data_IF_838321828618
#
_entry.id   IF_838321828618
#
_cell.length_a   1.000
_cell.length_b   1.000
_cell.length_c   1.000
_cell.angle_alpha   90.00
_cell.angle_beta   90.00
_cell.angle_gamma   90.00
#
_symmetry.space_group_name_H-M   'P 1'
#
loop_
_entity.id
_entity.type
_entity.pdbx_description
1 polymer ?
#
# COMPACT_ATOMS: atom_id res chain seq x y z
N UNK A 1 18.37 -22.85 14.56
CA UNK A 1 18.28 -21.14 15.11
C UNK A 1 17.73 -21.01 16.45
N UNK A 2 16.42 -21.86 16.82
CA UNK A 2 15.74 -22.48 18.22
C UNK A 2 16.39 -23.36 18.51
N UNK A 3 16.42 -24.63 17.35
CA UNK A 3 16.90 -25.68 18.20
C UNK A 3 18.59 -26.31 18.48
N UNK A 4 19.20 -24.83 17.53
CA UNK A 4 21.03 -24.62 18.34
C UNK A 4 20.96 -24.46 19.94
N UNK A 5 22.44 -24.94 20.64
CA UNK A 5 22.40 -24.63 21.78
C UNK A 5 22.12 -22.99 22.24
N UNK A 6 22.90 -22.24 21.52
CA UNK A 6 22.43 -20.98 21.94
C UNK A 6 21.01 -20.43 21.70
N UNK A 7 20.30 -20.99 20.92
CA UNK A 7 18.99 -20.75 21.02
C UNK A 7 17.84 -21.35 22.29
N UNK A 8 18.56 -22.59 22.68
CA UNK A 8 18.00 -23.49 23.68
C UNK A 8 17.96 -22.33 24.94
N UNK A 9 19.36 -22.08 25.18
CA UNK A 9 19.88 -21.61 26.24
C UNK A 9 19.05 -20.28 26.62
N UNK A 10 18.88 -19.03 25.33
CA UNK A 10 18.06 -18.12 25.15
C UNK A 10 16.63 -18.54 25.69
N UNK A 11 15.89 -19.40 25.14
CA UNK A 11 14.52 -19.83 25.82
C UNK A 11 14.52 -20.10 26.93
N UNK A 12 15.86 -20.82 28.02
CA UNK A 12 15.61 -21.18 29.09
C UNK A 12 15.48 -20.29 30.22
N UNK A 13 16.83 -19.40 29.49
CA UNK A 13 16.70 -17.71 30.58
C UNK A 13 15.64 -17.03 30.17
N UNK A 14 14.82 -17.51 29.30
CA UNK A 14 13.30 -16.51 29.92
C UNK A 14 12.33 -17.05 30.15
N UNK A 15 12.77 -18.73 30.67
CA UNK A 15 11.54 -19.59 30.78
C UNK A 15 10.45 -19.80 30.45
N UNK A 16 10.67 -20.05 28.63
CA UNK A 16 10.11 -20.88 27.81
C UNK A 16 10.54 -21.94 26.88
N UNK A 17 9.39 -22.61 26.62
CA UNK A 17 9.92 -23.66 25.23
C UNK A 17 10.35 -23.27 24.21
N UNK A 18 11.45 -23.94 23.47
CA UNK A 18 11.57 -23.64 21.98
C UNK A 18 10.52 -23.71 21.23
N UNK A 19 9.41 -24.59 21.23
CA UNK A 19 7.92 -25.28 21.01
C UNK A 19 7.30 -24.14 20.52
N UNK A 20 7.07 -22.80 21.87
CA UNK A 20 6.38 -22.18 21.91
C UNK A 20 6.96 -20.91 21.41
N UNK A 21 7.85 -20.76 21.45
CA UNK A 21 8.70 -19.58 20.64
C UNK A 21 8.39 -19.69 19.19
N UNK A 22 8.68 -20.94 18.78
CA UNK A 22 8.01 -21.51 17.15
C UNK A 22 7.29 -20.96 17.24
N UNK A 23 5.90 -21.56 18.01
CA UNK A 23 4.77 -20.56 17.44
C UNK A 23 4.44 -19.80 17.38
N UNK A 24 4.84 -18.69 18.24
CA UNK A 24 4.49 -17.43 18.35
C UNK A 24 5.17 -16.80 17.43
N UNK A 25 6.35 -17.30 16.68
CA UNK A 25 7.22 -16.86 15.68
C UNK A 25 6.55 -17.03 14.53
N UNK A 26 5.40 -17.98 14.22
CA UNK A 26 5.46 -18.84 13.02
C UNK A 26 3.87 -17.55 13.27
N UNK A 27 3.20 -17.40 14.09
CA UNK A 27 1.88 -16.36 14.34
C UNK A 27 2.42 -14.72 13.97
N UNK A 28 3.43 -14.51 14.16
CA UNK A 28 4.19 -12.91 14.10
C UNK A 28 4.29 -13.24 12.85
N UNK A 29 4.95 -13.82 12.18
CA UNK A 29 5.12 -14.24 9.98
C UNK A 29 3.38 -14.08 9.48
N UNK A 30 2.31 -14.59 10.17
CA UNK A 30 1.38 -14.37 9.50
C UNK A 30 0.75 -13.19 9.51
N UNK A 31 1.23 -11.93 10.74
CA UNK A 31 0.80 -10.68 10.16
C UNK A 31 1.56 -9.91 9.67
N UNK A 32 3.16 -10.67 9.40
CA UNK A 32 4.00 -9.49 8.58
C UNK A 32 3.92 -9.42 6.93
N UNK A 33 3.95 -8.31 6.89
CA UNK A 33 4.13 -8.03 5.43
C UNK A 33 5.01 -8.77 4.46
N UNK A 34 4.51 -9.95 3.78
CA UNK A 34 5.13 -10.65 2.97
C UNK A 34 6.31 -10.68 2.47
N UNK A 35 6.67 -8.73 1.98
CA UNK A 35 7.60 -8.72 0.94
C UNK A 35 8.50 -8.61 2.13
N UNK A 36 8.52 -7.78 3.07
CA UNK A 36 9.97 -7.06 4.08
C UNK A 36 9.74 -7.36 5.29
N UNK A 37 8.93 -8.64 5.97
CA UNK A 37 8.38 -9.15 7.19
C UNK A 37 8.18 -7.91 8.21
N UNK A 38 8.37 -6.65 8.02
CA UNK A 38 7.98 -5.72 8.64
C UNK A 38 6.25 -5.39 9.28
N UNK A 39 5.82 -4.64 9.63
CA UNK A 39 4.28 -4.13 10.41
C UNK A 39 3.71 -5.29 11.27
N UNK A 40 4.53 -5.94 11.64
CA UNK A 40 3.50 -7.00 12.77
C UNK A 40 2.53 -6.23 13.58
N UNK A 41 1.52 -5.70 13.50
CA UNK A 41 0.96 -4.78 14.42
C UNK A 41 -0.03 -5.46 15.09
N UNK A 42 -0.10 -7.06 15.30
CA UNK A 42 -0.84 -7.69 16.00
C UNK A 42 -0.97 -7.64 17.51
N UNK A 43 -2.09 -7.67 18.31
CA UNK A 43 -2.23 -7.31 19.88
C UNK A 43 -1.57 -8.77 20.09
N UNK A 44 -1.15 -8.63 21.31
CA UNK A 44 -0.29 -9.65 22.55
C UNK A 44 -1.88 -10.68 22.53
N UNK A 45 -2.98 -10.50 22.87
CA UNK A 45 -3.87 -11.53 22.95
C UNK A 45 -4.24 -12.19 22.09
N UNK A 46 -4.57 -11.54 20.59
CA UNK A 46 -4.59 -12.17 19.43
C UNK A 46 -3.22 -13.13 18.94
N UNK A 47 -2.41 -12.70 19.50
CA UNK A 47 -0.96 -13.75 19.11
C UNK A 47 -1.31 -14.69 20.22
N UNK A 48 -1.36 -14.84 21.32
CA UNK A 48 -1.76 -15.48 22.38
C UNK A 48 -2.66 -16.67 21.82
N UNK A 49 -3.74 -16.14 21.33
CA UNK A 49 -4.94 -17.18 21.11
C UNK A 49 -4.62 -17.75 19.72
N UNK A 50 -3.98 -17.00 18.76
CA UNK A 50 -3.68 -18.13 17.75
C UNK A 50 -3.04 -18.92 17.71
N UNK A 51 -1.85 -18.98 18.91
CA UNK A 51 -0.63 -19.76 19.11
C UNK A 51 -0.78 -20.63 19.77
N UNK A 52 -2.03 -20.46 20.54
CA UNK A 52 -2.86 -21.46 21.79
C UNK A 52 -1.77 -21.42 22.79
N UNK A 53 -1.18 -19.70 23.06
CA UNK A 53 -0.32 -20.05 24.30
C UNK A 53 -0.53 -18.55 25.10
N UNK A 54 -0.45 -18.86 26.18
CA UNK A 54 -0.92 -17.72 27.28
C UNK A 54 -0.12 -16.11 26.61
N UNK A 55 -0.41 -14.85 26.86
CA UNK A 55 0.23 -13.91 26.77
C UNK A 55 0.80 -13.40 27.58
N UNK A 56 1.42 -13.54 28.94
CA UNK A 56 2.81 -14.23 29.10
C UNK A 56 3.73 -15.21 28.44
N UNK A 57 3.60 -15.94 27.80
CA UNK A 57 4.54 -17.03 27.11
C UNK A 57 4.50 -15.65 25.44
N UNK A 58 3.93 -15.22 25.16
CA UNK A 58 4.01 -14.30 24.21
C UNK A 58 4.97 -13.26 24.35
N UNK A 59 5.47 -12.66 25.60
CA UNK A 59 6.20 -11.76 26.09
C UNK A 59 7.30 -12.44 26.40
N UNK A 60 7.52 -13.52 26.81
CA UNK A 60 8.53 -13.93 27.33
C UNK A 60 9.43 -14.55 25.61
N UNK A 61 8.25 -15.18 25.12
CA UNK A 61 8.85 -15.39 23.02
C UNK A 61 9.48 -13.95 22.44
N UNK A 62 8.70 -12.75 22.83
CA UNK A 62 9.11 -11.76 22.22
C UNK A 62 10.07 -11.54 22.57
N UNK A 63 11.00 -11.33 24.20
CA UNK A 63 12.14 -11.18 24.71
C UNK A 63 13.35 -12.14 23.95
N UNK A 64 12.79 -13.72 24.01
CA UNK A 64 13.81 -14.20 23.48
C UNK A 64 14.22 -14.25 22.20
N UNK A 65 13.52 -13.91 21.29
CA UNK A 65 13.52 -13.10 19.65
C UNK A 65 13.88 -11.75 19.44
N UNK A 66 13.97 -11.51 20.56
CA UNK A 66 14.81 -9.87 20.10
C UNK A 66 16.13 -10.16 20.48
N UNK A 67 16.99 -11.24 21.99
CA UNK A 67 17.89 -11.65 21.75
C UNK A 67 18.63 -12.12 20.95
N UNK A 68 17.91 -13.42 20.12
CA UNK A 68 18.41 -13.66 19.08
C UNK A 68 18.61 -13.16 17.60
N UNK A 69 18.13 -11.24 17.99
CA UNK A 69 18.30 -10.52 16.93
C UNK A 69 17.32 -10.88 15.90
N UNK A 70 16.13 -12.10 15.56
CA UNK A 70 15.00 -12.03 14.64
C UNK A 70 13.75 -11.33 14.78
N UNK A 71 13.65 -10.90 16.19
CA UNK A 71 12.48 -9.71 15.84
C UNK A 71 12.80 -8.70 16.40
N UNK A 72 12.04 -7.72 16.14
CA UNK A 72 12.49 -5.86 16.99
C UNK A 72 11.34 -5.39 17.01
N UNK A 73 11.01 -4.87 18.26
CA UNK A 73 10.32 -3.99 18.89
C UNK A 73 10.57 -2.26 17.80
N UNK A 74 9.58 -2.13 16.65
CA UNK A 74 9.92 -0.72 16.18
C UNK A 74 9.03 0.47 17.20
N UNK A 75 7.92 -0.10 16.95
CA UNK A 75 7.08 0.98 18.19
C UNK A 75 6.54 0.32 19.60
N UNK A 76 6.96 0.30 20.61
CA UNK A 76 6.42 -0.07 21.75
C UNK A 76 4.48 0.41 21.36
N UNK A 77 3.76 -0.35 21.97
CA UNK A 77 2.11 -0.16 22.21
C UNK A 77 2.08 0.51 23.43
N UNK A 78 1.07 1.58 23.02
CA UNK A 78 0.60 2.87 23.62
C UNK A 78 -0.86 2.74 23.81
N UNK A 79 -1.58 3.31 25.11
CA UNK A 79 -2.62 4.15 25.02
C UNK A 79 -2.73 5.03 24.09
N UNK A 80 -3.83 5.10 23.59
CA UNK A 80 -4.62 6.27 22.23
C UNK A 80 -4.65 7.64 23.14
N UNK A 81 -4.54 8.64 22.45
CA UNK A 81 -4.98 9.90 23.44
C UNK A 81 -6.38 9.64 22.91
N UNK A 82 -7.47 10.64 23.33
CA UNK A 82 -8.72 10.61 23.20
C UNK A 82 -9.08 11.18 21.56
N UNK A 83 -8.19 11.59 21.31
CA UNK A 83 -8.42 11.90 19.18
C UNK A 83 -7.76 10.99 18.50
N UNK A 84 -7.21 9.96 18.94
CA UNK A 84 -6.21 9.04 18.33
C UNK A 84 -7.26 7.98 18.45
N UNK A 85 -7.75 7.89 19.68
CA UNK A 85 -8.87 6.73 19.17
C UNK A 85 -10.67 6.93 19.10
N UNK A 86 -10.97 8.04 18.82
CA UNK A 86 -11.66 8.57 17.76
C UNK A 86 -11.40 8.10 16.67
N UNK A 87 -10.30 8.65 16.05
CA UNK A 87 -9.65 8.38 14.75
C UNK A 87 -9.63 6.95 13.99
N UNK A 88 -8.88 6.45 15.15
CA UNK A 88 -9.23 4.43 15.13
C UNK A 88 -10.89 3.52 14.84
N UNK A 89 -11.37 4.67 15.81
CA UNK A 89 -12.48 4.12 16.03
C UNK A 89 -13.53 4.50 14.55
N UNK A 90 -13.56 5.73 13.97
CA UNK A 90 -14.07 6.30 12.51
C UNK A 90 -13.61 5.44 11.50
N UNK A 91 -12.19 5.04 11.78
CA UNK A 91 -11.29 4.22 10.70
C UNK A 91 -11.75 2.62 10.32
N UNK A 92 -12.05 1.93 12.12
CA UNK A 92 -11.78 0.62 12.20
C UNK A 92 -13.59 0.12 12.82
N UNK A 93 -14.41 1.34 12.91
CA UNK A 93 -15.83 0.93 13.50
C UNK A 93 -16.06 0.34 14.90
N UNK A 94 -14.76 0.56 15.51
CA UNK A 94 -14.62 -0.71 17.18
C UNK A 94 -13.90 0.84 17.59
N UNK A 95 -14.31 0.71 19.27
CA UNK A 95 -14.31 1.64 20.14
C UNK A 95 -12.28 0.88 20.58
N UNK A 96 -11.74 1.98 20.06
CA UNK A 96 -9.56 0.84 20.38
C UNK A 96 -9.05 2.09 21.37
N UNK A 97 -8.92 1.51 22.71
CA UNK A 97 -8.02 2.30 23.20
C UNK A 97 -6.76 2.35 24.02
N UNK A 98 -5.74 1.19 22.63
CA UNK A 98 -4.80 0.76 23.17
C UNK A 98 -3.72 0.62 21.49
N UNK A 99 -3.07 0.92 21.07
CA UNK A 99 -2.09 0.76 20.19
C UNK A 99 -1.05 -0.85 20.73
N UNK A 100 -1.60 -1.15 19.24
CA UNK A 100 -0.37 -2.85 19.32
C UNK A 100 0.90 -2.19 19.36
N UNK A 101 2.42 -3.13 20.19
CA UNK A 101 3.35 -2.80 19.69
C UNK A 101 3.49 -3.54 18.23
N UNK A 102 4.46 -2.53 17.47
CA UNK A 102 4.80 -2.96 16.29
C UNK A 102 5.95 -3.34 16.12
N UNK A 103 6.47 -4.59 15.57
CA UNK A 103 7.32 -5.50 15.61
C UNK A 103 7.87 -5.96 13.80
N UNK A 104 9.26 -6.14 13.88
CA UNK A 104 9.47 -6.54 12.69
C UNK A 104 10.35 -7.62 12.39
N UNK A 105 10.29 -8.70 11.80
CA UNK A 105 10.87 -9.88 11.68
C UNK A 105 12.20 -9.49 10.56
N UNK A 106 13.12 -10.23 11.36
CA UNK A 106 14.68 -10.21 10.95
C UNK A 106 15.13 -11.43 10.20
N UNK A 107 15.38 -11.47 9.17
CA UNK A 107 16.37 -12.74 8.50
C UNK A 107 18.12 -13.34 9.88
N UNK A 108 17.74 -13.60 10.22
CA UNK A 108 19.12 -14.05 10.78
C UNK A 108 20.75 -13.44 9.29
N UNK A 109 21.59 -12.78 10.40
CA UNK A 109 22.83 -12.53 9.70
C UNK A 109 23.16 -13.56 8.69
N UNK A 110 23.45 -14.80 8.87
CA UNK A 110 23.84 -15.51 8.89
C UNK A 110 23.13 -16.49 7.58
N UNK A 111 21.93 -16.61 7.69
CA UNK A 111 20.78 -17.15 6.18
C UNK A 111 21.54 -15.69 5.61
N UNK A 112 20.95 -14.41 5.70
CA UNK A 112 21.34 -13.60 4.71
C UNK A 112 22.64 -13.73 3.78
N UNK A 113 23.76 -13.94 4.46
CA UNK A 113 25.12 -13.73 4.19
C UNK A 113 25.05 -15.30 3.00
N UNK A 114 24.53 -16.30 3.75
CA UNK A 114 24.16 -18.02 3.08
C UNK A 114 23.68 -18.00 2.04
N UNK A 115 22.31 -16.90 1.80
CA UNK A 115 21.98 -16.77 0.69
C UNK A 115 22.36 -15.59 -0.51
N UNK A 116 22.89 -14.54 -0.03
CA UNK A 116 23.99 -13.67 -0.70
C UNK A 116 24.74 -14.37 -1.51
N UNK A 117 25.17 -15.11 -0.58
CA UNK A 117 26.14 -15.93 -1.11
C UNK A 117 26.06 -17.51 -2.40
N UNK A 118 24.60 -17.78 -1.88
CA UNK A 118 24.00 -18.64 -2.73
C UNK A 118 23.48 -18.29 -4.22
N UNK A 119 22.89 -17.08 -3.95
CA UNK A 119 22.97 -15.76 -5.00
C UNK A 119 23.83 -15.64 -5.76
N UNK A 120 24.82 -15.42 -5.43
CA UNK A 120 26.01 -14.72 -6.46
C UNK A 120 27.19 -16.31 -6.52
N UNK A 121 26.43 -17.47 -6.19
CA UNK A 121 27.03 -18.68 -6.86
C UNK A 121 25.81 -18.98 -8.20
N UNK A 122 24.90 -18.94 -7.99
CA UNK A 122 23.60 -19.13 -8.82
C UNK A 122 23.55 -18.10 -9.97
N UNK A 123 23.67 -17.10 -9.89
CA UNK A 123 24.55 -16.17 -11.06
C UNK A 123 25.88 -16.04 -11.67
N UNK A 124 26.71 -16.86 -11.10
CA UNK A 124 28.10 -17.60 -11.74
C UNK A 124 27.39 -18.73 -12.49
N UNK A 125 26.51 -19.67 -11.89
CA UNK A 125 26.54 -20.79 -12.57
C UNK A 125 24.91 -20.44 -13.76
N UNK A 126 24.90 -19.86 -14.00
CA UNK A 126 23.53 -19.23 -14.76
C UNK A 126 24.93 -18.71 -16.27
N UNK A 127 26.17 -19.66 -16.08
CA UNK A 127 26.27 -19.60 -17.56
C UNK A 127 25.20 -19.57 -18.33
N UNK A 128 25.55 -18.28 -19.10
CA UNK A 128 24.72 -17.76 -20.95
C UNK A 128 24.02 -19.37 -21.45
N UNK A 129 22.77 -19.93 -21.07
CA UNK A 129 22.51 -20.39 -22.05
C UNK A 129 22.00 -20.41 -23.50
N UNK A 130 22.74 -20.80 -24.47
CA UNK A 130 22.59 -20.27 -25.43
C UNK A 130 21.23 -20.60 -26.22
N UNK A 131 20.13 -20.91 -25.10
CA UNK A 131 19.04 -20.90 -25.85
C UNK A 131 18.43 -19.65 -25.95
N UNK A 132 18.00 -19.32 -27.06
CA UNK A 132 17.57 -17.81 -27.61
C UNK A 132 16.10 -17.52 -27.00
N UNK A 133 15.38 -17.04 -26.27
CA UNK A 133 13.97 -16.93 -25.96
C UNK A 133 13.68 -16.47 -27.05
N UNK A 134 12.34 -17.28 -27.71
CA UNK A 134 12.08 -16.69 -29.12
C UNK A 134 10.58 -15.56 -28.51
N UNK A 135 11.51 -14.30 -28.72
CA UNK A 135 10.25 -13.05 -28.39
C UNK A 135 9.67 -12.56 -29.76
N UNK A 136 8.67 -12.85 -29.10
CA UNK A 136 7.27 -12.88 -30.62
C UNK A 136 6.65 -11.64 -29.66
N UNK A 137 7.41 -10.23 -29.73
CA UNK A 137 6.75 -8.91 -29.78
C UNK A 137 7.84 -7.60 -30.59
N UNK A 138 7.00 -7.12 -31.20
CA UNK A 138 7.94 -5.85 -32.29
C UNK A 138 7.17 -4.43 -31.28
N UNK A 139 8.38 -4.17 -30.36
CA UNK A 139 8.85 -2.88 -29.58
C UNK A 139 9.63 -1.76 -30.59
N UNK A 140 8.39 -0.87 -31.07
CA UNK A 140 8.89 0.54 -31.61
C UNK A 140 10.10 1.12 -31.55
N UNK A 141 10.62 1.23 -32.37
CA UNK A 141 11.25 2.67 -32.99
C UNK A 141 11.12 3.69 -32.20
N UNK A 142 11.16 4.32 -31.00
CA UNK A 142 11.72 5.56 -30.54
C UNK A 142 11.09 5.50 -29.29
N UNK A 143 12.76 5.97 -28.29
CA UNK A 143 12.85 6.94 -27.06
C UNK A 143 13.75 7.86 -26.94
N UNK A 144 13.38 9.02 -26.79
CA UNK A 144 13.90 10.38 -26.62
C UNK A 144 14.75 10.48 -25.32
N UNK A 145 15.71 11.31 -25.59
CA UNK A 145 16.94 11.90 -24.92
C UNK A 145 17.05 11.84 -23.62
N UNK A 146 16.23 11.51 -22.69
CA UNK A 146 16.36 10.99 -21.22
C UNK A 146 16.17 10.12 -20.10
N UNK A 147 16.86 8.36 -21.09
CA UNK A 147 17.10 7.33 -19.92
C UNK A 147 18.64 7.32 -19.76
N UNK A 148 19.28 7.31 -18.34
CA UNK A 148 20.31 7.32 -18.25
C UNK A 148 21.12 5.92 -18.06
N UNK A 149 21.90 5.57 -19.33
CA UNK A 149 22.94 5.71 -19.53
C UNK A 149 23.37 3.65 -18.78
N UNK A 150 23.16 2.61 -19.40
CA UNK A 150 24.39 1.55 -19.36
C UNK A 150 24.35 0.68 -20.82
N UNK A 151 24.43 0.92 -21.54
CA UNK A 151 25.90 0.75 -22.31
C UNK A 151 26.09 -0.69 -22.74
N UNK A 152 26.50 -1.32 -23.91
CA UNK A 152 27.83 -2.04 -24.64
C UNK A 152 27.10 -2.15 -25.86
N UNK A 153 28.59 -1.63 -26.56
CA UNK A 153 28.25 -1.54 -28.20
C UNK A 153 28.45 -2.97 -28.49
N UNK A 154 28.02 -3.58 -29.66
CA UNK A 154 29.33 -3.93 -30.16
C UNK A 154 28.89 -3.96 -31.90
N UNK A 155 29.56 -3.17 -33.09
CA UNK A 155 29.75 -3.34 -34.07
C UNK A 155 30.08 -5.00 -34.29
N UNK A 156 29.55 -4.95 -36.07
CA UNK A 156 29.95 -6.04 -36.64
C UNK A 156 29.28 -7.56 -36.66
N UNK A 157 29.26 -8.42 -37.58
CA UNK A 157 29.77 -8.28 -39.08
C UNK A 157 28.80 -8.54 -40.24
N UNK A 158 28.34 -7.64 -41.20
CA UNK A 158 27.91 -8.14 -42.62
C UNK A 158 28.52 -9.59 -42.82
N UNK A 159 27.89 -10.60 -43.07
CA UNK A 159 27.93 -11.56 -44.40
C UNK A 159 26.55 -12.41 -44.44
N UNK A 160 25.91 -12.05 -45.75
CA UNK A 160 25.08 -13.36 -46.61
C UNK A 160 24.20 -13.93 -45.77
N UNK A 161 22.88 -13.38 -45.89
CA UNK A 161 21.56 -13.85 -46.06
C UNK A 161 20.94 -13.46 -47.41
N UNK A 162 21.45 -14.20 -48.33
CA UNK A 162 20.87 -13.68 -49.88
C UNK A 162 19.17 -13.07 -49.97
N UNK A 163 18.40 -12.35 -50.09
CA UNK A 163 17.12 -12.31 -50.46
C UNK A 163 16.63 -13.48 -51.57
N UNK A 164 16.12 -14.44 -51.78
CA UNK A 164 16.02 -15.39 -53.04
C UNK A 164 14.88 -15.96 -52.45
N UNK A 165 13.72 -15.06 -51.96
CA UNK A 165 12.38 -15.25 -52.60
C UNK A 165 11.73 -14.53 -51.89
N UNK A 166 11.48 -13.30 -52.05
CA UNK A 166 10.45 -12.26 -51.75
C UNK A 166 9.51 -11.86 -53.17
N UNK A 167 8.96 -12.70 -53.25
CA UNK A 167 7.56 -12.96 -54.01
C UNK A 167 6.57 -11.44 -54.27
N UNK A 168 6.72 -10.44 -54.88
CA UNK A 168 5.82 -8.80 -54.94
C UNK A 168 4.60 -9.79 -54.76
N UNK A 169 3.33 -9.94 -54.23
CA UNK A 169 2.05 -9.81 -54.55
C UNK A 169 1.52 -7.84 -55.15
N UNK A 170 2.07 -7.61 -56.04
CA UNK A 170 2.05 -6.58 -56.72
C UNK A 170 -0.02 -6.72 -56.95
N UNK A 171 -0.65 -5.86 -56.61
CA UNK A 171 -1.88 -5.96 -57.12
C UNK A 171 -3.18 -6.27 -56.58
N UNK A 172 -3.45 -6.67 -55.08
CA UNK A 172 -4.77 -6.80 -54.31
C UNK A 172 -4.45 -6.02 -53.49
N UNK A 173 -5.11 -4.72 -54.05
CA UNK A 173 -5.80 -3.44 -53.10
C UNK A 173 -6.77 -3.96 -51.87
N UNK A 174 -6.51 -4.28 -50.57
CA UNK A 174 -7.68 -4.68 -49.64
C UNK A 174 -8.59 -4.30 -49.80
N UNK A 175 -9.80 -4.93 -49.76
CA UNK A 175 -11.11 -4.24 -50.12
C UNK A 175 -12.21 -3.36 -49.06
N UNK A 176 -11.19 -2.75 -48.31
CA UNK A 176 -11.57 -1.98 -46.90
C UNK A 176 -10.82 -0.68 -46.84
N UNK A 177 -10.54 -0.26 -48.14
CA UNK A 177 -9.89 1.56 -47.97
C UNK A 177 -10.78 2.51 -47.50
N UNK A 178 -11.42 2.13 -46.60
CA UNK A 178 -12.38 3.27 -46.45
C UNK A 178 -13.05 3.52 -44.83
N UNK A 179 -11.96 3.00 -43.73
CA UNK A 179 -12.12 3.16 -42.39
C UNK A 179 -11.04 4.26 -42.27
N UNK A 180 -10.95 5.46 -41.89
CA UNK A 180 -9.98 6.32 -41.55
C UNK A 180 -9.29 5.62 -40.17
N UNK A 181 -7.68 5.86 -40.63
CA UNK A 181 -7.04 5.14 -39.74
C UNK A 181 -7.04 5.08 -38.00
N UNK A 182 -7.71 4.19 -37.41
CA UNK A 182 -8.13 4.39 -35.70
C UNK A 182 -6.52 4.19 -35.02
N UNK A 183 -6.81 5.82 -34.99
CA UNK A 183 -5.60 6.01 -33.92
C UNK A 183 -5.40 5.34 -32.70
N UNK A 184 -4.04 4.94 -32.04
CA UNK A 184 -4.40 4.08 -31.37
C UNK A 184 -4.85 5.39 -29.89
N UNK A 185 -5.83 4.57 -29.46
CA UNK A 185 -6.96 5.48 -28.37
C UNK A 185 -5.21 5.91 -27.05
N UNK A 186 -6.21 6.64 -26.38
CA UNK A 186 -5.02 7.10 -25.41
C UNK A 186 -5.00 6.36 -24.30
N UNK A 187 -4.09 6.14 -23.56
CA UNK A 187 -3.47 5.20 -22.84
C UNK A 187 -4.26 5.14 -21.72
N UNK A 188 -4.41 6.41 -21.07
CA UNK A 188 -5.36 7.28 -19.68
C UNK A 188 -6.47 6.68 -20.21
N UNK A 189 -7.48 6.88 -21.28
CA UNK A 189 -8.78 6.17 -21.56
C UNK A 189 -8.82 4.52 -21.52
N UNK A 190 -7.89 4.24 -22.10
CA UNK A 190 -7.85 2.42 -22.17
C UNK A 190 -7.98 1.90 -20.50
N UNK A 191 -6.74 2.64 -19.24
CA UNK A 191 -6.56 2.21 -18.35
C UNK A 191 -7.68 2.87 -17.54
N UNK A 192 -8.71 3.62 -17.54
CA UNK A 192 -9.74 4.08 -17.04
C UNK A 192 -11.02 3.21 -17.69
N UNK A 193 -10.78 2.81 -18.76
CA UNK A 193 -11.88 1.81 -19.11
C UNK A 193 -11.68 0.25 -18.10
N UNK A 194 -10.71 -0.01 -18.36
CA UNK A 194 -10.02 -1.32 -18.16
C UNK A 194 -10.22 -1.50 -16.29
N UNK A 195 -10.07 -0.10 -16.02
CA UNK A 195 -10.63 -0.37 -14.14
C UNK A 195 -11.79 0.49 -13.57
N UNK A 196 -12.21 0.91 -14.68
CA UNK A 196 -13.79 0.73 -14.54
C UNK A 196 -14.39 -0.81 -14.69
N UNK A 197 -14.35 -1.78 -15.35
CA UNK A 197 -14.51 -2.92 -15.85
C UNK A 197 -14.51 -4.06 -14.54
N UNK A 198 -13.22 -3.63 -13.75
CA UNK A 198 -12.76 -3.75 -12.89
C UNK A 198 -13.35 -4.10 -11.70
N UNK A 199 -14.08 -2.56 -11.64
CA UNK A 199 -14.72 -2.42 -10.31
C UNK A 199 -16.05 -2.46 -10.52
N UNK A 200 -16.86 -2.57 -11.77
CA UNK A 200 -17.96 -2.65 -11.84
C UNK A 200 -18.09 -4.27 -13.10
N UNK A 201 -18.06 -5.19 -12.76
CA UNK A 201 -18.01 -6.56 -13.40
C UNK A 201 -19.08 -6.85 -14.15
N UNK A 202 -20.12 -5.88 -13.68
CA UNK A 202 -21.67 -6.42 -14.42
C UNK A 202 -21.68 -6.05 -15.79
N UNK A 203 -20.48 -4.98 -16.73
CA UNK A 203 -20.12 -4.53 -17.64
C UNK A 203 -18.94 -5.85 -18.63
N UNK A 204 -18.60 -6.44 -17.28
CA UNK A 204 -17.15 -6.99 -18.00
C UNK A 204 -17.87 -8.58 -19.11
N UNK A 205 -18.92 -8.83 -18.52
CA UNK A 205 -18.95 -10.27 -19.30
C UNK A 205 -19.29 -10.14 -20.79
N UNK A 206 -19.91 -9.03 -21.13
CA UNK A 206 -20.28 -8.79 -22.60
C UNK A 206 -19.97 -7.40 -23.43
N UNK A 207 -19.05 -6.61 -22.78
CA UNK A 207 -18.70 -5.64 -23.68
C UNK A 207 -16.84 -5.58 -23.53
N UNK A 208 -16.67 -5.29 -25.33
CA UNK A 208 -15.05 -5.17 -25.36
C UNK A 208 -14.47 -3.75 -24.65
N UNK A 209 -13.48 -3.88 -24.32
CA UNK A 209 -12.73 -2.45 -23.86
C UNK A 209 -12.81 -1.20 -24.65
N UNK A 210 -12.72 -2.09 -25.68
CA UNK A 210 -13.16 -0.96 -27.20
C UNK A 210 -14.51 -0.20 -27.32
N UNK A 211 -15.47 -1.14 -26.79
CA UNK A 211 -16.88 0.13 -26.63
C UNK A 211 -16.61 0.58 -25.53
N UNK A 212 -16.61 0.74 -24.19
CA UNK A 212 -16.31 0.86 -22.99
C UNK A 212 -15.51 2.41 -23.46
N UNK A 213 -14.79 2.53 -24.35
CA UNK A 213 -14.00 3.60 -24.31
C UNK A 213 -14.64 4.70 -25.35
N UNK A 214 -14.85 3.83 -26.03
CA UNK A 214 -16.02 5.23 -27.06
C UNK A 214 -17.10 5.30 -26.22
N UNK A 215 -17.81 5.47 -25.48
CA UNK A 215 -19.00 5.32 -24.79
C UNK A 215 -17.61 6.43 -23.55
N UNK A 216 -17.40 6.39 -22.77
CA UNK A 216 -16.15 7.22 -22.04
C UNK A 216 -16.13 8.26 -22.89
N UNK A 217 -15.33 8.52 -24.12
CA UNK A 217 -14.84 9.84 -25.06
C UNK A 217 -16.35 10.53 -25.47
N UNK A 218 -17.38 9.52 -25.36
CA UNK A 218 -19.03 10.35 -26.21
C UNK A 218 -19.21 11.13 -25.13
N UNK A 219 -19.07 10.90 -23.79
CA UNK A 219 -19.86 11.55 -22.86
C UNK A 219 -18.90 12.86 -21.85
N UNK A 220 -17.56 12.71 -22.45
CA UNK A 220 -16.98 14.37 -22.37
C UNK A 220 -16.14 14.24 -20.83
N UNK A 221 -16.43 12.96 -20.07
CA UNK A 221 -15.67 13.06 -18.93
C UNK A 221 -14.05 12.46 -18.90
N UNK A 222 -13.91 14.16 -17.84
CA UNK A 222 -12.34 14.40 -17.76
C UNK A 222 -11.49 13.22 -17.28
N UNK A 223 -10.77 12.17 -18.09
CA UNK A 223 -9.94 10.95 -17.53
C UNK A 223 -8.86 11.37 -16.74
N UNK A 224 -8.18 12.79 -16.53
CA UNK A 224 -7.49 12.98 -15.43
C UNK A 224 -8.06 13.52 -14.15
N UNK A 225 -9.60 13.54 -13.71
CA UNK A 225 -10.13 13.96 -12.94
C UNK A 225 -11.05 12.54 -12.18
N UNK A 226 -11.45 11.73 -13.30
CA UNK A 226 -12.62 10.57 -13.08
C UNK A 226 -11.54 9.49 -13.14
N UNK A 227 -10.95 8.58 -12.40
CA UNK A 227 -10.45 7.45 -12.46
C UNK A 227 -11.99 6.67 -12.49
N UNK A 228 -11.84 5.23 -13.14
CA UNK A 228 -12.08 4.18 -13.35
C UNK A 228 -13.13 3.45 -12.37
N UNK A 229 -12.68 3.55 -11.29
CA UNK A 229 -12.98 3.77 -10.00
C UNK A 229 -13.67 4.59 -9.41
N UNK A 230 -14.28 6.02 -9.56
CA UNK A 230 -14.86 7.01 -9.57
C UNK A 230 -16.09 6.68 -9.69
N UNK A 231 -15.74 6.28 -11.20
CA UNK A 231 -17.08 6.24 -12.56
C UNK A 231 -18.03 5.18 -11.34
N UNK A 232 -17.02 4.35 -11.18
CA UNK A 232 -17.68 2.86 -11.25
C UNK A 232 -18.63 3.16 -9.54
N UNK A 233 -18.27 3.94 -8.71
CA UNK A 233 -18.70 4.57 -7.28
C UNK A 233 -19.75 5.36 -7.77
N UNK A 234 -19.83 6.45 -8.72
CA UNK A 234 -20.47 7.32 -8.65
C UNK A 234 -21.75 6.54 -9.92
N UNK A 235 -21.65 5.93 -10.60
CA UNK A 235 -23.05 4.67 -11.08
C UNK A 235 -23.65 3.96 -9.88
N UNK A 236 -23.06 3.60 -8.81
CA UNK A 236 -23.32 2.82 -7.78
C UNK A 236 -24.07 3.84 -6.99
N UNK A 237 -23.65 5.07 -6.39
CA UNK A 237 -24.68 5.81 -5.68
C UNK A 237 -25.47 6.06 -6.24
N UNK A 238 -25.14 6.89 -7.84
CA UNK A 238 -26.43 6.94 -8.75
C UNK A 238 -27.95 5.98 -8.60
N UNK A 239 -27.50 4.94 -8.90
CA UNK A 239 -28.17 4.05 -8.28
C UNK A 239 -29.15 3.69 -7.40
N UNK A 240 -27.99 3.94 -6.07
CA UNK A 240 -28.78 3.70 -4.93
C UNK A 240 -29.48 5.10 -4.45
N UNK A 241 -28.93 6.07 -4.81
CA UNK A 241 -29.85 6.99 -4.95
C UNK A 241 -31.23 7.10 -5.23
N UNK A 242 -31.50 6.28 -6.32
CA UNK A 242 -32.81 6.16 -7.20
C UNK A 242 -33.50 5.30 -6.58
N UNK A 243 -32.94 4.28 -5.57
CA UNK A 243 -33.60 3.46 -5.12
C UNK A 243 -33.77 1.85 -6.12
N UNK A 244 -32.75 1.80 -6.85
CA UNK A 244 -32.52 0.95 -7.79
C UNK A 244 -31.72 -0.21 -6.87
N UNK A 245 -31.78 -1.36 -7.65
CA UNK A 245 -30.91 -2.67 -7.64
C UNK A 245 -30.27 -2.57 -8.83
N UNK A 246 -28.91 -2.88 -8.60
CA UNK A 246 -28.16 -3.03 -9.89
C UNK A 246 -28.40 -4.96 -10.32
N UNK A 247 -28.88 -4.34 -11.68
CA UNK A 247 -29.15 -6.00 -12.72
C UNK A 247 -27.72 -6.99 -12.68
N UNK A 248 -28.57 -7.97 -12.53
CA UNK A 248 -27.73 -9.70 -12.88
C UNK A 248 -27.35 -9.75 -14.05
N UNK A 249 -27.90 -9.39 -14.95
CA UNK A 249 -28.07 -9.76 -16.12
C UNK A 249 -28.02 -8.19 -17.10
N UNK A 250 -27.04 -7.96 -17.93
CA UNK A 250 -27.53 -7.10 -19.06
C UNK A 250 -27.52 -7.13 -20.03
N UNK A 251 -28.49 -7.67 -20.82
CA UNK A 251 -28.30 -7.74 -22.41
C UNK A 251 -27.70 -6.96 -23.34
N UNK A 252 -27.76 -5.89 -23.10
CA UNK A 252 -26.74 -4.97 -23.68
C UNK A 252 -26.17 -3.72 -22.87
N UNK A 253 -24.39 -4.52 -21.97
CA UNK A 253 -23.99 -3.55 -20.82
C UNK A 253 -23.69 -2.05 -21.75
N UNK A 254 -23.29 -1.72 -23.03
CA UNK A 254 -22.30 -0.79 -23.60
C UNK A 254 -23.51 0.37 -23.60
N UNK A 255 -24.64 -0.01 -24.24
CA UNK A 255 -26.01 0.68 -24.24
C UNK A 255 -26.60 1.73 -23.17
N UNK A 256 -26.73 0.10 -22.12
CA UNK A 256 -26.99 0.96 -20.85
C UNK A 256 -26.11 1.41 -19.92
N UNK A 257 -24.56 1.27 -20.45
CA UNK A 257 -23.65 2.10 -19.60
C UNK A 257 -24.09 3.42 -20.39
N UNK A 258 -23.75 3.46 -21.54
CA UNK A 258 -23.93 4.53 -22.16
C UNK A 258 -25.32 5.66 -21.74
N UNK A 259 -26.79 5.04 -21.67
CA UNK A 259 -27.79 5.60 -21.14
C UNK A 259 -27.15 6.37 -19.01
N UNK A 260 -26.87 5.45 -18.47
CA UNK A 260 -25.95 5.71 -17.41
C UNK A 260 -25.46 6.99 -17.44
N UNK A 261 -24.46 6.69 -18.06
CA UNK A 261 -23.62 8.05 -18.33
C UNK A 261 -23.96 9.94 -18.89
N UNK A 262 -25.38 9.58 -19.22
CA UNK A 262 -25.78 10.52 -20.06
C UNK A 262 -26.86 11.20 -18.90
N UNK A 263 -27.02 10.77 -17.69
CA UNK A 263 -27.81 10.93 -16.39
C UNK A 263 -27.14 11.34 -14.92
N UNK A 264 -25.84 11.10 -15.21
CA UNK A 264 -24.88 11.78 -13.96
C UNK A 264 -24.32 13.17 -14.34
N UNK A 265 -24.46 13.63 -13.65
CA UNK A 265 -23.75 15.05 -13.86
C UNK A 265 -22.26 15.14 -13.22
N UNK A 266 -20.93 14.92 -14.41
CA UNK A 266 -19.70 14.50 -14.69
C UNK A 266 -18.90 16.06 -14.28
N UNK A 267 -19.29 17.12 -14.15
CA UNK A 267 -18.84 18.28 -13.56
C UNK A 267 -18.46 18.68 -12.10
N UNK A 268 -19.11 17.63 -11.83
CA UNK A 268 -18.85 17.74 -10.06
C UNK A 268 -17.39 16.86 -9.74
N UNK A 269 -17.27 17.90 -8.58
CA UNK A 269 -15.55 17.24 -8.31
C UNK A 269 -15.73 15.49 -8.05
N UNK A 270 -14.91 14.75 -8.29
CA UNK A 270 -15.05 13.25 -8.38
C UNK A 270 -14.75 12.70 -6.92
N UNK A 271 -15.22 11.84 -6.59
CA UNK A 271 -14.72 11.16 -5.49
C UNK A 271 -13.55 11.30 -4.50
N UNK A 272 -12.59 10.92 -5.58
CA UNK A 272 -11.04 10.92 -5.35
C UNK A 272 -10.64 12.39 -5.24
N UNK A 273 -10.95 13.56 -5.37
CA UNK A 273 -10.78 14.83 -5.78
C UNK A 273 -11.40 15.40 -4.11
N UNK A 274 -12.84 15.12 -4.23
CA UNK A 274 -13.33 15.16 -2.34
C UNK A 274 -12.54 14.48 -1.67
N UNK A 275 -12.29 13.11 -1.34
CA UNK A 275 -11.56 12.63 -0.57
C UNK A 275 -9.70 13.40 -0.29
N UNK A 276 -9.08 13.92 -1.31
CA UNK A 276 -7.65 14.48 -1.19
C UNK A 276 -8.45 15.52 -0.57
N UNK A 277 -9.11 16.55 -1.02
CA UNK A 277 -9.53 17.85 -0.66
C UNK A 277 -9.98 17.50 1.39
N UNK A 278 -10.46 16.37 1.34
CA UNK A 278 -11.04 16.14 2.85
C UNK A 278 -9.76 15.87 3.54
N UNK A 279 -9.01 14.92 2.83
CA UNK A 279 -7.66 14.54 3.94
C UNK A 279 -6.18 15.81 3.81
N UNK A 280 -6.68 16.54 2.96
CA UNK A 280 -5.87 18.06 3.10
C UNK A 280 -6.09 18.67 4.12
N UNK A 281 -7.65 19.61 4.37
CA UNK A 281 -8.13 19.64 5.41
C UNK A 281 -7.95 19.10 6.86
N UNK A 282 -8.18 17.51 6.96
CA UNK A 282 -7.89 16.95 8.03
C UNK A 282 -6.37 17.48 8.26
N UNK A 283 -5.13 17.46 7.22
CA UNK A 283 -4.38 17.48 8.18
C UNK A 283 -3.87 18.90 8.29
N UNK A 284 -4.44 19.93 7.35
CA UNK A 284 -4.25 21.35 8.13
C UNK A 284 -4.79 21.69 9.54
N UNK A 285 -6.46 20.94 9.92
CA UNK A 285 -6.48 20.71 11.19
C UNK A 285 -6.06 20.45 12.44
N UNK A 286 -5.27 19.29 11.88
CA UNK A 286 -3.80 18.60 12.45
C UNK A 286 -2.89 19.43 12.86
N UNK A 287 -2.50 20.34 11.56
CA UNK A 287 -0.98 20.68 12.09
C UNK A 287 -0.85 22.39 13.01
N UNK A 288 -2.91 22.90 12.45
CA UNK A 288 -3.30 23.92 13.12
C UNK A 288 -3.39 23.65 14.92
N UNK A 289 -3.94 22.32 15.12
CA UNK A 289 -4.03 21.54 16.16
C UNK A 289 -2.65 21.75 17.31
N UNK A 290 -1.05 21.41 16.18
CA UNK A 290 -0.17 21.20 16.95
C UNK A 290 0.39 22.51 17.20
N UNK A 291 0.28 23.91 15.75
CA UNK A 291 0.92 25.03 16.37
C UNK A 291 0.56 25.42 17.44
N UNK A 292 -0.80 25.35 17.88
CA UNK A 292 -2.05 26.01 18.92
C UNK A 292 -1.06 25.49 20.11
N UNK A 293 -0.97 23.82 20.50
CA UNK A 293 -0.11 23.35 21.39
C UNK A 293 0.79 23.83 21.76
N UNK A 294 2.07 23.80 20.77
CA UNK A 294 3.32 24.25 20.26
C UNK A 294 3.14 25.48 21.12
N UNK A 295 2.38 26.78 20.65
CA UNK A 295 2.31 28.03 21.73
C UNK A 295 2.33 27.82 22.70
N UNK A 296 1.46 27.07 23.10
CA UNK A 296 0.92 27.32 24.78
C UNK A 296 2.07 26.04 25.70
N UNK A 297 2.97 25.43 25.00
CA UNK A 297 4.07 24.85 25.31
C UNK A 297 5.28 25.57 25.60
N UNK A 298 5.56 26.50 24.28
CA UNK A 298 5.97 27.74 24.33
C UNK A 298 6.20 28.88 26.13
N UNK A 299 4.60 28.79 25.58
CA UNK A 299 4.60 29.69 26.82
C UNK A 299 4.35 29.20 28.26
N UNK A 300 4.23 27.81 28.69
CA UNK A 300 4.39 27.24 29.68
C UNK A 300 5.96 27.21 29.91
N UNK A 301 6.95 27.25 29.01
CA UNK A 301 8.17 27.22 29.15
C UNK A 301 8.76 28.04 29.08
N UNK A 302 8.30 29.17 29.41
CA UNK A 302 8.51 30.24 29.12
C UNK A 302 9.42 30.86 30.73
N UNK A 303 10.74 31.21 31.29
CA UNK A 303 11.57 31.36 32.40
C UNK A 303 11.04 31.80 33.25
N UNK A 304 9.71 33.23 32.83
CA UNK A 304 9.26 33.77 33.98
C UNK A 304 8.25 32.78 34.60
N UNK A 305 7.25 32.27 33.74
CA UNK A 305 6.63 31.12 33.98
C UNK A 305 6.83 30.49 35.11
N UNK A 306 8.14 29.43 34.72
CA UNK A 306 8.93 28.70 35.42
C UNK A 306 8.86 29.15 37.02
N UNK A 307 9.60 30.37 36.95
CA UNK A 307 9.80 31.14 38.08
C UNK A 307 8.34 31.39 38.67
N UNK A 308 7.40 31.67 38.29
CA UNK A 308 6.05 31.67 39.18
C UNK A 308 5.42 30.42 39.67
N UNK A 309 5.67 29.74 39.22
CA UNK A 309 5.00 28.28 39.19
C UNK A 309 6.01 27.49 40.85
N UNK A 310 7.61 28.05 40.32
CA UNK A 310 8.40 27.55 41.73
C UNK A 310 8.12 28.35 42.91
N UNK A 311 7.61 30.06 42.94
CA UNK A 311 7.14 30.56 43.91
C UNK A 311 6.06 30.11 44.90
N UNK A 312 4.79 29.78 43.68
CA UNK A 312 3.75 29.41 44.16
C UNK A 312 4.01 28.01 44.94
N UNK A 313 4.81 27.23 44.25
CA UNK A 313 5.31 26.31 45.32
C UNK A 313 5.59 25.97 46.57
N UNK A 314 7.24 26.80 46.74
CA UNK A 314 7.66 27.54 47.63
C UNK A 314 6.82 27.54 48.98
N UNK A 315 5.77 28.86 48.49
CA UNK A 315 5.02 29.43 49.22
C UNK A 315 3.71 28.64 49.65
N UNK A 316 3.21 27.39 49.42
CA UNK A 316 2.51 26.37 49.62
C UNK A 316 3.15 25.47 50.34
N UNK A 317 4.44 25.08 50.50
CA UNK A 317 5.35 24.23 51.57
C UNK A 317 5.87 25.14 52.47
N UNK A 318 5.90 26.33 52.83
CA UNK A 318 6.56 26.75 53.64
C UNK A 318 5.91 26.71 55.02
N UNK A 319 6.52 25.66 56.01
CA UNK A 319 5.97 25.43 57.31
C UNK A 319 5.82 26.84 58.27
N UNK A 320 5.95 28.05 57.92
CA UNK A 320 5.72 28.47 58.97
C UNK A 320 4.59 29.86 59.15
N UNK A 321 3.59 29.10 58.44
CA UNK A 321 2.15 29.54 58.65
C UNK A 321 1.20 28.65 59.75
N UNK A 322 1.44 27.67 60.64
CA UNK A 322 1.03 26.90 61.09
C UNK A 322 1.05 27.30 62.84
N UNK A 323 2.11 28.13 63.12
CA UNK A 323 2.34 28.34 64.77
C UNK A 323 2.10 29.77 65.06
N UNK A 324 1.09 30.34 64.88
CA UNK A 324 0.93 31.96 65.55
C UNK A 324 -0.93 31.65 66.22
N UNK A 325 -1.39 30.40 67.18
CA UNK A 325 -2.50 31.09 67.75
C UNK A 325 -2.31 30.55 69.14
N UNK A 326 -1.92 31.25 70.53
CA UNK A 326 -2.35 30.87 71.90
C UNK A 326 -3.43 31.19 72.11
#
# INVERSE_FOLDING_TARGET
MLNSRTGSEVCRRFNVSTEFVFAVAVTMASFAERSTGRRVCASRDTIAHRSGVSVSVVKRARRALRTLSVAREMVRGRYLSGDEAHAAESHHGRIQRRAASVWALMSPKSVVIAVGRATKKVAKKVRRSNVRPRSTYPQLVARGPLSPSRGFKLLSLVRELSPKRARTRAGEQPKNAGIPGRHPRPIELQRTAADLLFHSPVFASTAHIGSVCEVLASTGVDESRWSGRDIAAELTRDTQQRGWVWPQHIENPVGYLRWRMKQIDWTRPSPSEMAQKAAQEARQRIADRDARLSRRDQLAASPGHRQRCRQAFAAMHDPRKGGAQI
#
